data_IF_712625456215
#
_entry.id   IF_712625456215
#
_cell.length_a   1.000
_cell.length_b   1.000
_cell.length_c   1.000
_cell.angle_alpha   90.00
_cell.angle_beta   90.00
_cell.angle_gamma   90.00
#
_symmetry.space_group_name_H-M   'P 1'
#
loop_
_entity.id
_entity.type
_entity.pdbx_description
1 polymer ?
#
# COMPACT_ATOMS: atom_id res chain seq x y z
N UNK A 1 -17.12 25.15 -22.86
CA UNK A 1 -15.82 26.00 -23.01
C UNK A 1 -15.29 25.15 -21.59
N UNK A 2 -13.91 24.60 -21.79
CA UNK A 2 -13.34 23.23 -20.85
C UNK A 2 -12.23 24.92 -19.90
N UNK A 3 -12.96 25.83 -18.76
CA UNK A 3 -11.77 26.18 -18.08
C UNK A 3 -10.40 25.49 -18.02
N UNK A 4 -9.23 26.11 -18.19
CA UNK A 4 -8.39 25.57 -18.20
C UNK A 4 -7.39 25.82 -17.29
N UNK A 5 -7.58 24.63 -16.12
CA UNK A 5 -7.63 24.55 -14.69
C UNK A 5 -5.54 24.67 -14.62
N UNK A 6 -5.51 25.90 -13.81
CA UNK A 6 -4.22 26.65 -13.67
C UNK A 6 -3.44 25.32 -13.17
N UNK A 7 -1.95 25.09 -13.46
CA UNK A 7 -0.91 24.29 -13.59
C UNK A 7 -0.92 24.26 -11.66
N UNK A 8 -1.11 25.04 -10.43
CA UNK A 8 -0.95 24.79 -9.16
C UNK A 8 -2.55 24.17 -8.82
N UNK A 9 -3.75 24.22 -9.27
CA UNK A 9 -4.84 23.88 -9.02
C UNK A 9 -5.10 21.92 -9.34
N UNK A 10 -3.86 22.28 -10.92
CA UNK A 10 -4.23 20.77 -11.41
C UNK A 10 -2.87 19.98 -10.34
N UNK A 11 -1.87 20.15 -9.39
CA UNK A 11 -1.04 19.84 -8.51
C UNK A 11 -1.79 19.31 -6.94
N UNK A 12 -2.48 20.68 -6.89
CA UNK A 12 -3.15 20.60 -5.66
C UNK A 12 -4.39 19.63 -5.74
N UNK A 13 -4.90 19.34 -6.84
CA UNK A 13 -6.08 18.26 -6.65
C UNK A 13 -4.97 16.81 -7.20
N UNK A 14 -4.31 16.79 -7.50
CA UNK A 14 -3.69 15.80 -7.27
C UNK A 14 -3.00 14.90 -6.16
N UNK A 15 -2.57 16.15 -5.46
CA UNK A 15 -2.46 15.63 -3.83
C UNK A 15 -3.48 15.49 -3.41
N UNK A 16 -4.52 15.67 -3.39
CA UNK A 16 -5.84 15.75 -2.47
C UNK A 16 -6.39 14.19 -3.06
N UNK A 17 -6.28 14.12 -4.33
CA UNK A 17 -6.68 13.00 -4.76
C UNK A 17 -5.70 11.80 -4.13
N UNK A 18 -4.63 11.33 -3.95
CA UNK A 18 -3.12 10.53 -3.58
C UNK A 18 -3.47 10.44 -2.02
N UNK A 19 -3.83 11.60 -1.21
CA UNK A 19 -3.82 11.56 0.03
C UNK A 19 -5.39 11.24 0.49
N UNK A 20 -6.42 11.10 -0.28
CA UNK A 20 -7.47 11.12 -0.53
C UNK A 20 -7.55 9.32 -0.46
N UNK A 21 -7.01 8.84 -1.52
CA UNK A 21 -6.60 7.75 -1.73
C UNK A 21 -5.88 6.80 0.18
N UNK A 22 -4.74 7.42 0.09
CA UNK A 22 -4.04 6.52 1.23
C UNK A 22 -4.63 6.97 2.71
N UNK A 23 -5.59 8.10 3.28
CA UNK A 23 -6.56 8.06 4.09
C UNK A 23 -7.68 7.06 4.10
N UNK A 24 -8.19 6.73 2.81
CA UNK A 24 -9.50 5.79 2.50
C UNK A 24 -8.82 4.47 2.65
N UNK A 25 -7.36 3.85 2.12
CA UNK A 25 -6.77 2.82 2.09
C UNK A 25 -6.53 2.69 3.74
N UNK A 26 -5.71 3.35 4.37
CA UNK A 26 -5.27 3.40 5.48
C UNK A 26 -6.09 3.53 6.95
N UNK A 27 -7.00 4.40 6.73
CA UNK A 27 -7.70 4.29 7.88
C UNK A 27 -9.38 4.01 7.73
N UNK A 28 -10.24 4.57 6.92
CA UNK A 28 -11.37 4.39 6.54
C UNK A 28 -11.89 2.91 5.80
N UNK A 29 -11.25 2.19 5.06
CA UNK A 29 -11.98 0.59 4.69
C UNK A 29 -10.86 0.15 6.03
N UNK A 30 -10.10 -0.14 6.45
CA UNK A 30 -9.95 -0.80 8.01
C UNK A 30 -11.17 -0.27 9.23
N UNK A 31 -11.41 0.97 8.92
CA UNK A 31 -12.51 1.08 10.11
C UNK A 31 -14.03 0.03 9.26
N UNK A 32 -14.41 0.71 8.26
CA UNK A 32 -15.27 -0.06 7.41
C UNK A 32 -14.91 -2.05 8.03
N UNK A 33 -14.21 -2.08 7.51
CA UNK A 33 -14.49 -3.60 7.93
C UNK A 33 -14.34 -4.08 9.32
N UNK A 34 -13.81 -3.33 10.21
CA UNK A 34 -13.51 -3.38 11.66
C UNK A 34 -15.39 -3.15 12.06
N UNK A 35 -15.95 -2.46 11.37
CA UNK A 35 -17.86 -2.14 12.16
C UNK A 35 -18.19 -3.21 11.39
N UNK A 36 -18.10 -3.88 10.07
CA UNK A 36 -18.68 -5.13 9.52
C UNK A 36 -18.17 -6.28 10.19
N UNK A 37 -17.05 -6.40 11.08
CA UNK A 37 -17.00 -7.56 11.77
C UNK A 37 -16.13 -8.42 11.05
N UNK A 38 -15.47 -7.81 10.08
CA UNK A 38 -15.08 -8.84 9.19
C UNK A 38 -13.22 -9.52 10.01
N UNK A 39 -12.95 -10.30 9.73
CA UNK A 39 -11.90 -11.16 10.77
C UNK A 39 -10.73 -9.64 10.09
N UNK A 40 -10.00 -9.58 10.82
CA UNK A 40 -8.48 -8.74 10.48
C UNK A 40 -8.75 -7.16 11.46
N UNK A 41 -9.50 -7.07 11.46
CA UNK A 41 -9.85 -5.98 12.32
C UNK A 41 -8.43 -5.21 13.05
N UNK A 42 -8.14 -4.19 12.91
CA UNK A 42 -6.93 -3.54 13.80
C UNK A 42 -7.21 -3.62 15.23
N UNK A 43 -6.31 -4.16 15.97
CA UNK A 43 -6.32 -4.09 17.59
C UNK A 43 -6.22 -2.94 18.34
N UNK A 44 -6.18 -2.57 19.44
CA UNK A 44 -6.64 -1.14 20.09
C UNK A 44 -4.89 -0.72 19.59
N UNK A 45 -4.41 -0.96 19.65
CA UNK A 45 -2.62 -0.64 18.97
C UNK A 45 -2.68 -0.68 17.66
N UNK A 46 -3.18 -1.28 16.68
CA UNK A 46 -3.16 -1.78 15.34
C UNK A 46 -3.90 0.25 15.07
N UNK A 47 -4.69 0.60 15.21
CA UNK A 47 -4.67 1.91 14.88
C UNK A 47 -4.05 2.96 14.90
N UNK A 48 -2.62 2.98 16.47
CA UNK A 48 -1.57 3.33 16.47
C UNK A 48 -0.72 3.30 15.07
N UNK A 49 -0.42 2.29 14.86
CA UNK A 49 -0.09 2.10 12.93
C UNK A 49 -0.36 2.18 12.04
N UNK A 50 -1.66 1.96 12.03
CA UNK A 50 -2.27 2.94 10.95
C UNK A 50 -2.28 4.46 10.25
N UNK A 51 -2.47 4.96 11.45
CA UNK A 51 -2.45 6.48 11.71
C UNK A 51 -1.01 6.97 11.35
N UNK A 52 0.21 6.13 12.05
CA UNK A 52 1.59 6.59 11.79
C UNK A 52 2.52 6.02 10.52
N UNK A 53 1.55 4.88 9.75
CA UNK A 53 1.67 4.90 8.06
C UNK A 53 1.05 5.35 7.24
N UNK A 54 -0.49 6.17 7.64
CA UNK A 54 -0.78 7.15 7.04
C UNK A 54 -0.54 8.66 6.59
N UNK A 55 0.31 8.80 7.94
CA UNK A 55 0.86 10.01 8.20
C UNK A 55 2.37 10.11 7.70
N UNK A 56 3.07 8.95 7.70
CA UNK A 56 4.34 8.94 6.86
C UNK A 56 4.20 8.64 5.22
N UNK A 57 3.33 8.11 4.68
CA UNK A 57 2.71 7.87 3.49
C UNK A 57 2.52 9.51 2.93
N UNK A 58 1.35 10.32 3.70
CA UNK A 58 0.68 11.88 3.01
C UNK A 58 2.71 12.79 3.59
N UNK A 59 3.26 12.93 3.88
CA UNK A 59 4.68 13.66 4.18
C UNK A 59 5.35 13.35 3.18
N UNK A 60 5.44 11.79 2.64
CA UNK A 60 6.01 10.97 1.27
C UNK A 60 5.40 11.68 0.51
N UNK A 61 3.96 11.93 0.50
CA UNK A 61 3.12 12.39 -1.08
C UNK A 61 3.28 13.95 -1.06
N UNK A 62 3.58 14.57 0.13
CA UNK A 62 3.96 15.97 0.08
C UNK A 62 5.59 16.47 -0.57
N UNK A 63 6.38 15.80 0.13
CA UNK A 63 8.03 15.87 0.09
C UNK A 63 8.33 15.57 -1.69
N UNK A 64 7.18 14.42 -2.35
CA UNK A 64 7.46 14.28 -3.67
C UNK A 64 7.37 15.33 -4.67
N UNK A 65 5.82 16.11 -4.13
CA UNK A 65 5.65 17.08 -4.65
C UNK A 65 6.78 18.29 -4.63
N UNK A 66 7.08 18.76 -3.42
CA UNK A 66 8.13 19.81 -3.47
C UNK A 66 9.76 19.28 -4.18
N UNK A 67 9.77 17.93 -4.31
CA UNK A 67 11.20 17.51 -4.75
C UNK A 67 11.02 17.52 -6.36
N UNK A 68 9.59 17.27 -7.05
CA UNK A 68 9.75 16.72 -8.40
C UNK A 68 8.90 17.83 -9.30
N UNK A 69 7.90 18.81 -8.60
CA UNK A 69 6.81 19.90 -8.83
C UNK A 69 5.94 19.16 -9.61
N UNK A 70 5.80 17.73 -9.53
CA UNK A 70 5.15 16.81 -10.55
C UNK A 70 4.56 15.70 -9.62
N UNK A 71 3.34 15.45 -9.31
CA UNK A 71 2.78 14.52 -8.57
C UNK A 71 2.56 13.53 -9.44
N UNK A 72 2.73 12.86 -10.24
CA UNK A 72 2.20 11.86 -11.05
C UNK A 72 1.79 10.69 -10.68
N UNK A 73 0.43 10.39 -10.70
CA UNK A 73 -0.64 9.88 -9.97
C UNK A 73 -0.57 8.03 -10.39
N UNK A 74 0.33 7.92 -11.37
CA UNK A 74 0.87 6.51 -11.60
C UNK A 74 2.13 6.58 -10.56
N UNK A 75 2.93 7.04 -10.83
CA UNK A 75 4.01 7.05 -10.27
C UNK A 75 3.90 6.90 -8.79
N UNK A 76 2.91 7.48 -8.15
CA UNK A 76 2.74 7.09 -6.88
C UNK A 76 1.99 5.72 -6.40
N UNK A 77 1.32 4.94 -7.49
CA UNK A 77 1.38 3.74 -7.47
C UNK A 77 2.65 2.94 -7.14
N UNK A 78 3.37 2.67 -7.91
CA UNK A 78 4.88 2.19 -8.19
C UNK A 78 5.74 2.61 -6.71
N UNK A 79 5.19 3.59 -6.63
CA UNK A 79 6.16 4.17 -5.07
C UNK A 79 5.96 3.50 -3.86
N UNK A 80 4.09 3.54 -3.95
CA UNK A 80 3.73 2.39 -2.61
C UNK A 80 4.20 1.20 -2.84
N UNK A 81 4.54 0.55 -3.89
CA UNK A 81 4.33 -0.71 -4.16
C UNK A 81 5.78 -1.03 -3.47
N UNK A 82 6.87 -0.07 -4.00
CA UNK A 82 8.26 -0.38 -3.74
C UNK A 82 8.05 0.20 -2.20
N UNK A 83 7.71 1.26 -1.32
CA UNK A 83 7.65 0.75 -0.06
C UNK A 83 7.38 -0.38 0.66
N UNK A 84 6.05 -0.94 0.16
CA UNK A 84 5.64 -1.93 0.58
C UNK A 84 6.49 -2.90 0.51
N UNK A 85 7.23 -3.52 -0.46
CA UNK A 85 8.70 -4.38 -0.47
C UNK A 85 9.26 -4.34 0.45
N UNK A 86 10.21 -3.04 0.40
CA UNK A 86 10.98 -2.95 1.60
C UNK A 86 10.56 -3.18 2.81
N UNK A 87 9.33 -2.64 3.58
CA UNK A 87 8.62 -3.01 4.58
C UNK A 87 8.55 -4.40 4.80
N UNK A 88 7.33 -5.40 3.72
CA UNK A 88 7.69 -6.63 3.92
C UNK A 88 8.75 -7.63 4.03
N UNK A 89 9.88 -6.75 3.39
CA UNK A 89 11.68 -7.70 3.56
C UNK A 89 12.09 -7.14 4.77
N UNK A 90 12.04 -6.44 5.63
CA UNK A 90 11.90 -6.02 6.99
C UNK A 90 11.50 -6.46 8.05
N UNK A 91 10.31 -6.89 7.50
CA UNK A 91 9.21 -7.97 7.92
C UNK A 91 9.53 -9.64 8.31
N UNK A 92 10.22 -10.15 6.93
CA UNK A 92 10.19 -11.09 6.88
C UNK A 92 11.77 -11.49 7.33
N UNK A 93 12.52 -10.40 7.58
CA UNK A 93 14.13 -10.40 7.90
C UNK A 93 13.72 -10.56 9.81
N UNK A 94 12.90 -9.90 10.28
CA UNK A 94 12.76 -9.67 11.97
C UNK A 94 12.09 -11.20 12.41
N UNK A 95 10.99 -11.62 11.46
CA UNK A 95 10.28 -12.75 11.55
C UNK A 95 11.40 -14.20 11.70
N UNK A 96 12.10 -14.42 10.39
CA UNK A 96 13.89 -15.05 10.48
C UNK A 96 14.29 -15.17 12.08
N UNK A 97 14.71 -14.04 12.60
CA UNK A 97 15.48 -13.81 13.35
C UNK A 97 14.63 -14.20 14.81
N UNK A 98 12.92 -13.88 14.58
CA UNK A 98 12.81 -14.16 15.87
C UNK A 98 12.33 -15.45 16.11
N UNK A 99 12.22 -16.16 17.40
CA UNK A 99 11.60 -17.50 17.85
C UNK A 99 10.47 -17.50 18.24
N UNK A 100 9.36 -16.00 18.42
CA UNK A 100 8.40 -16.11 18.39
C UNK A 100 7.60 -15.52 17.03
N UNK A 101 6.12 -15.90 16.75
CA UNK A 101 5.68 -15.70 15.71
C UNK A 101 5.17 -14.07 16.14
N UNK A 102 6.05 -13.37 14.99
CA UNK A 102 5.95 -11.68 15.49
C UNK A 102 4.52 -11.11 14.74
N UNK A 103 4.10 -12.09 13.56
CA UNK A 103 2.98 -11.23 12.84
C UNK A 103 1.53 -12.64 12.92
N UNK A 104 1.21 -13.08 13.99
CA UNK A 104 0.02 -13.97 14.00
C UNK A 104 -1.25 -13.43 13.22
N UNK A 105 -1.22 -12.31 13.18
CA UNK A 105 -2.86 -11.73 12.91
C UNK A 105 -2.56 -12.21 11.35
N UNK A 106 -1.41 -12.26 10.31
CA UNK A 106 -1.97 -12.89 8.99
C UNK A 106 -2.66 -13.75 9.20
N UNK A 107 -3.36 -15.08 10.01
CA UNK A 107 -3.60 -16.17 10.16
C UNK A 107 -5.28 -16.00 9.90
N UNK A 108 -5.98 -14.36 10.08
CA UNK A 108 -7.02 -13.66 9.97
C UNK A 108 -7.32 -13.23 9.37
N UNK A 109 -6.28 -12.98 8.24
CA UNK A 109 -6.89 -12.43 6.90
C UNK A 109 -7.71 -13.05 5.89
N UNK A 110 -8.96 -13.44 6.09
CA UNK A 110 -9.39 -14.48 5.14
C UNK A 110 -9.90 -13.79 3.68
N UNK A 111 -9.37 -12.37 3.32
CA UNK A 111 -9.37 -12.28 2.11
C UNK A 111 -8.88 -12.45 1.18
N UNK A 112 -7.62 -12.56 1.74
CA UNK A 112 -6.52 -13.25 0.67
C UNK A 112 -6.50 -14.63 1.13
N UNK A 113 -6.34 -15.69 0.10
CA UNK A 113 -6.49 -17.19 1.08
C UNK A 113 -5.34 -17.42 1.35
N UNK A 114 -4.23 -17.02 0.65
CA UNK A 114 -2.74 -17.35 0.23
C UNK A 114 -2.20 -16.98 1.90
N UNK A 115 -2.97 -15.38 2.19
CA UNK A 115 -2.27 -15.31 3.99
C UNK A 115 -3.13 -15.52 5.00
N UNK A 116 -4.53 -16.45 4.74
CA UNK A 116 -5.16 -16.61 6.00
C UNK A 116 -4.53 -18.68 6.51
N UNK A 117 -3.54 -19.14 5.82
CA UNK A 117 -3.02 -19.80 6.34
C UNK A 117 -2.23 -20.30 7.51
N UNK A 118 -2.99 -21.13 8.62
CA UNK A 118 -2.42 -21.55 9.91
C UNK A 118 -1.30 -22.02 10.04
N UNK A 119 -0.79 -22.03 10.98
CA UNK A 119 1.17 -22.50 11.11
C UNK A 119 1.99 -21.92 11.77
N UNK A 120 3.22 -22.36 12.00
CA UNK A 120 4.10 -22.30 12.92
C UNK A 120 5.43 -20.74 12.32
N UNK A 121 5.92 -20.33 13.04
CA UNK A 121 6.86 -19.06 12.45
C UNK A 121 7.52 -19.06 10.66
N UNK A 122 7.44 -20.72 10.63
CA UNK A 122 8.20 -21.02 9.51
C UNK A 122 6.98 -20.50 8.67
N UNK A 123 5.97 -21.09 8.26
CA UNK A 123 4.99 -20.78 7.75
C UNK A 123 4.66 -19.19 7.38
N UNK A 124 4.39 -18.74 8.62
CA UNK A 124 4.93 -16.86 8.49
C UNK A 124 5.52 -16.34 8.14
N UNK A 125 7.19 -17.26 7.70
CA UNK A 125 7.98 -16.13 7.24
C UNK A 125 8.22 -16.78 5.56
N UNK A 126 7.60 -17.87 4.94
CA UNK A 126 6.77 -18.57 3.62
C UNK A 126 6.47 -17.48 3.32
N UNK A 127 4.85 -16.76 4.05
CA UNK A 127 3.76 -16.26 3.51
C UNK A 127 4.25 -14.95 3.40
N UNK A 128 5.21 -14.28 4.12
CA UNK A 128 5.97 -12.97 4.08
C UNK A 128 6.87 -12.66 2.53
N UNK A 129 7.53 -13.82 2.08
CA UNK A 129 8.51 -14.50 1.40
C UNK A 129 7.56 -13.98 0.07
N UNK A 130 6.00 -15.19 0.38
CA UNK A 130 5.54 -15.26 -1.12
C UNK A 130 4.45 -13.30 -1.64
N UNK A 131 4.40 -12.73 -0.31
CA UNK A 131 4.56 -11.22 -0.34
C UNK A 131 4.78 -10.88 -0.99
N UNK A 132 6.36 -10.60 -0.48
CA UNK A 132 7.51 -9.80 -1.45
C UNK A 132 7.32 -10.20 -2.66
N UNK A 133 7.32 -11.52 -3.10
CA UNK A 133 7.52 -11.75 -4.66
C UNK A 133 5.98 -11.13 -5.44
N UNK A 134 4.92 -11.59 -4.32
CA UNK A 134 3.95 -10.72 -5.26
C UNK A 134 3.72 -9.01 -5.16
N UNK A 135 4.75 -8.67 -4.52
CA UNK A 135 4.07 -7.37 -4.86
C UNK A 135 5.57 -6.76 -5.66
N UNK A 136 6.46 -7.81 -5.52
CA UNK A 136 7.71 -7.58 -6.70
C UNK A 136 7.71 -7.51 -7.93
N UNK A 137 6.67 -9.00 -8.60
CA UNK A 137 5.91 -8.97 -9.67
C UNK A 137 5.31 -7.89 -9.95
N UNK A 138 4.42 -7.41 -9.06
CA UNK A 138 3.41 -5.99 -9.67
C UNK A 138 4.06 -5.14 -9.26
N UNK A 139 4.92 -4.46 -8.75
CA UNK A 139 5.99 -3.64 -8.68
C UNK A 139 6.73 -3.27 -9.99
N UNK A 140 7.22 -4.60 -10.90
CA UNK A 140 7.92 -4.59 -11.70
C UNK A 140 7.13 -4.23 -12.93
N UNK A 141 5.48 -4.37 -13.00
CA UNK A 141 4.48 -4.75 -13.93
C UNK A 141 3.88 -2.92 -13.80
N UNK A 142 4.04 -2.73 -12.42
CA UNK A 142 3.89 -0.75 -12.42
C UNK A 142 4.88 -0.29 -13.48
N UNK A 143 6.07 -0.35 -12.38
CA UNK A 143 7.05 -0.12 -13.24
C UNK A 143 7.38 0.35 -14.99
N UNK A 144 6.81 -0.93 -15.81
CA UNK A 144 6.60 -1.21 -16.77
C UNK A 144 5.57 -0.10 -17.38
N UNK A 145 4.81 -0.23 -16.78
CA UNK A 145 3.67 0.60 -17.45
C UNK A 145 3.83 2.41 -17.22
N UNK A 146 4.46 3.04 -16.16
CA UNK A 146 4.95 4.09 -15.52
C UNK A 146 6.17 4.59 -16.50
N UNK A 147 6.54 3.39 -17.24
CA UNK A 147 8.19 3.54 -18.35
C UNK A 147 7.59 3.88 -19.35
N UNK A 148 6.72 3.22 -20.00
CA UNK A 148 5.61 3.44 -21.31
C UNK A 148 5.10 4.68 -21.39
N UNK A 149 4.40 5.03 -19.98
CA UNK A 149 3.69 6.19 -19.96
C UNK A 149 4.45 7.68 -20.00
N UNK A 150 5.84 7.52 -19.13
CA UNK A 150 6.74 8.11 -19.50
C UNK A 150 7.31 8.77 -21.02
N UNK A 151 7.40 7.35 -22.15
CA UNK A 151 7.95 7.34 -23.36
C UNK A 151 6.71 8.14 -23.91
N UNK A 152 5.92 8.10 -23.54
CA UNK A 152 4.14 8.67 -24.47
C UNK A 152 3.52 7.28 -25.25
N UNK A 153 4.24 5.91 -24.82
CA UNK A 153 3.85 4.77 -25.50
C UNK A 153 2.47 3.99 -25.03
N UNK A 154 2.47 4.70 -23.71
CA UNK A 154 1.09 4.21 -22.98
C UNK A 154 0.10 5.19 -22.80
N UNK A 155 -0.95 5.80 -22.88
CA UNK A 155 -1.88 6.74 -22.39
C UNK A 155 -1.69 6.96 -21.02
N UNK A 156 -1.79 8.26 -20.38
CA UNK A 156 -1.78 8.52 -18.62
C UNK A 156 -3.29 8.39 -18.67
N UNK A 157 -4.27 8.56 -19.57
CA UNK A 157 -5.51 8.26 -18.74
C UNK A 157 -5.90 7.16 -18.56
N UNK A 158 -5.80 6.04 -19.46
CA UNK A 158 -5.86 4.85 -19.76
C UNK A 158 -6.42 4.41 -18.41
N UNK A 159 -7.43 3.36 -18.39
CA UNK A 159 -6.90 1.85 -17.23
C UNK A 159 -5.73 1.63 -16.92
N UNK A 160 -4.85 1.29 -17.39
CA UNK A 160 -3.16 1.21 -16.99
C UNK A 160 -2.94 2.16 -16.04
N UNK A 161 -2.99 3.37 -16.02
CA UNK A 161 -2.83 4.47 -15.46
C UNK A 161 -3.44 4.35 -13.62
N UNK A 162 -4.92 4.22 -14.07
CA UNK A 162 -5.66 4.22 -12.92
C UNK A 162 -5.29 2.42 -12.26
N UNK A 163 -4.79 1.72 -13.04
CA UNK A 163 -4.58 0.18 -12.52
C UNK A 163 -2.96 0.54 -11.38
N UNK A 164 -1.72 1.07 -12.12
CA UNK A 164 -0.78 1.42 -11.43
C UNK A 164 -1.39 2.72 -9.52
N UNK A 165 -2.44 3.21 -9.97
CA UNK A 165 -2.70 4.13 -9.01
C UNK A 165 -2.75 3.42 -7.87
N UNK A 166 -3.70 2.30 -8.11
CA UNK A 166 -4.13 1.68 -7.19
C UNK A 166 -4.15 0.87 -6.86
N UNK A 167 -3.18 -0.02 -7.43
CA UNK A 167 -2.31 -1.00 -6.87
C UNK A 167 -1.63 -0.88 -6.02
N UNK A 168 -0.60 -0.09 -6.00
CA UNK A 168 -0.21 -0.13 -4.56
C UNK A 168 -0.59 0.45 -3.26
N UNK A 169 -1.17 1.29 -3.29
CA UNK A 169 -2.14 1.62 -1.95
C UNK A 169 -2.89 0.15 -1.78
N UNK A 170 -2.92 -0.25 -2.30
CA UNK A 170 -3.79 -1.41 -1.84
C UNK A 170 -2.74 -2.85 -1.35
N UNK A 171 -1.75 -3.48 -1.94
CA UNK A 171 -0.54 -4.02 -1.11
C UNK A 171 -0.06 -3.35 0.07
N UNK A 172 -0.07 -1.43 -0.10
CA UNK A 172 0.19 -0.97 1.05
C UNK A 172 -0.37 -1.26 2.46
N UNK A 173 -2.12 -1.11 1.86
CA UNK A 173 -2.98 -1.53 2.77
C UNK A 173 -3.14 -2.94 3.32
N UNK A 174 -2.90 -4.10 2.82
CA UNK A 174 -2.55 -5.24 2.97
C UNK A 174 -1.89 -5.31 3.73
N UNK A 175 -0.63 -4.92 4.08
CA UNK A 175 0.58 -4.77 4.68
C UNK A 175 -0.02 -4.59 5.87
N UNK A 176 -0.65 -3.05 6.07
CA UNK A 176 -0.60 -2.10 7.20
C UNK A 176 -1.39 -2.92 7.74
N UNK A 177 -2.60 -3.77 7.64
CA UNK A 177 -3.73 -4.53 8.41
C UNK A 177 -2.87 -5.89 8.59
N UNK A 178 -1.89 -6.34 7.81
CA UNK A 178 -1.17 -7.40 8.97
C UNK A 178 -0.81 -7.14 9.65
N UNK A 179 0.03 -5.59 9.44
CA UNK A 179 0.31 -5.51 10.89
C UNK A 179 -0.14 -5.19 12.20
N UNK A 180 -1.23 -4.33 12.15
CA UNK A 180 -2.68 -3.98 12.57
C UNK A 180 -3.51 -4.88 13.50
N UNK A 181 -2.84 -6.01 12.60
CA UNK A 181 -3.95 -7.01 13.42
C UNK A 181 -3.53 -8.22 14.31
N UNK A 182 -2.30 -8.08 15.06
CA UNK A 182 -1.81 -8.49 16.29
C UNK A 182 -2.56 -8.70 17.33
N UNK A 183 -2.69 -10.21 17.69
CA UNK A 183 -3.51 -10.73 19.14
C UNK A 183 -3.36 -9.66 20.25
N UNK A 184 -4.37 -8.75 20.26
CA UNK A 184 -4.98 -9.07 21.79
C UNK A 184 -5.18 -9.95 22.87
#
# INVERSE_FOLDING_TARGET
MAGTVSPGERALNKLLLGGGITIAALLVVPGILALAGVPGAPSSNGWWILVAACVAMLLKLVASETATGEIEFYKFGYDSCITTLGATISAGAIQLYSDVDVYPGMAKIGYLPTFGLQGDAKIRTAQLIGFFVLTWLVAWVTARICGGIKRQEIDSRGGKAMFCAFVGPFFLFAYALILASKKG
#
